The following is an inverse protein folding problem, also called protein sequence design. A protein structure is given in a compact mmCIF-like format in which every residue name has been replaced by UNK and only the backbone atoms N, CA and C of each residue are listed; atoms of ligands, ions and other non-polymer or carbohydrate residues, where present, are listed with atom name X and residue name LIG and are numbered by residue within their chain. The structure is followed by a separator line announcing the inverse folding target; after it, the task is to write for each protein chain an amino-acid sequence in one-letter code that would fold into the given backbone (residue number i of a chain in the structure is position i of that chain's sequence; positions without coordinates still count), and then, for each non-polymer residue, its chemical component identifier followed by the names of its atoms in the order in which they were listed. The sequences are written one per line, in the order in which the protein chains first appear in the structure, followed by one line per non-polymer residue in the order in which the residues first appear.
data_IF_530199339031
#
_entry.id   IF_530199339031
#
_cell.length_a   1.000
_cell.length_b   1.000
_cell.length_c   1.000
_cell.angle_alpha   90.00
_cell.angle_beta   90.00
_cell.angle_gamma   90.00
#
_symmetry.space_group_name_H-M   'P 1'
#
loop_
_entity.id
_entity.type
_entity.pdbx_description
1 polymer ?
#
# COMPACT_ATOMS: atom_id res chain seq x y z
N UNK A 1 -7.31 -9.32 -5.78
CA UNK A 1 -6.67 -9.21 -4.30
C UNK A 1 -7.01 -8.73 -3.44
N UNK A 2 -7.37 -9.17 -2.13
CA UNK A 2 -8.14 -8.86 -1.06
C UNK A 2 -7.25 -7.81 -0.05
N UNK A 3 -7.34 -7.40 0.76
CA UNK A 3 -6.82 -6.67 1.93
C UNK A 3 -5.94 -7.77 3.07
N UNK A 4 -6.50 -8.94 3.39
CA UNK A 4 -5.93 -9.80 3.98
C UNK A 4 -4.93 -10.57 3.56
N UNK A 5 -5.21 -10.82 1.99
CA UNK A 5 -4.03 -11.14 1.12
C UNK A 5 -2.59 -10.28 1.17
N UNK A 6 -3.22 -9.11 0.59
CA UNK A 6 -2.13 -7.87 0.66
C UNK A 6 -1.45 -8.14 1.83
N UNK A 7 -1.84 -7.89 3.13
CA UNK A 7 -1.51 -7.79 4.26
C UNK A 7 -0.74 -8.98 4.44
N UNK A 8 -1.21 -10.51 4.32
CA UNK A 8 0.36 -11.37 4.51
C UNK A 8 1.26 -11.26 3.43
N UNK A 9 1.05 -10.49 2.29
CA UNK A 9 2.37 -10.15 1.52
C UNK A 9 3.34 -9.09 1.84
N UNK A 10 2.66 -7.95 3.17
CA UNK A 10 3.39 -7.45 3.50
C UNK A 10 4.34 -7.87 4.72
N UNK A 11 3.34 -9.02 5.69
CA UNK A 11 4.48 -9.76 6.73
C UNK A 11 5.39 -10.26 5.96
N UNK A 12 5.46 -10.59 5.12
CA UNK A 12 6.46 -11.25 4.45
C UNK A 12 7.65 -10.98 3.65
N UNK A 13 7.09 -9.75 3.68
CA UNK A 13 8.48 -9.11 3.03
C UNK A 13 9.95 -8.56 4.13
N UNK A 14 10.87 -8.92 3.32
CA UNK A 14 11.99 -8.79 4.25
C UNK A 14 12.44 -7.36 4.37
N UNK A 15 13.06 -6.83 5.06
CA UNK A 15 13.42 -5.12 5.62
C UNK A 15 14.08 -4.75 4.27
N UNK A 16 13.65 -3.24 3.84
CA UNK A 16 14.41 -3.22 2.57
C UNK A 16 13.62 -2.95 1.30
N UNK A 17 12.80 -4.33 1.28
CA UNK A 17 11.98 -4.67 0.16
C UNK A 17 10.90 -3.89 -0.09
N UNK A 18 10.19 -3.85 -0.93
CA UNK A 18 9.23 -3.02 -1.05
C UNK A 18 8.06 -4.24 -1.86
N UNK A 19 6.47 -3.96 -1.88
CA UNK A 19 5.63 -4.22 -2.88
C UNK A 19 5.29 -3.79 -3.57
N UNK A 20 5.20 -3.71 -5.31
CA UNK A 20 4.79 -2.82 -5.98
C UNK A 20 3.49 -3.23 -6.17
N UNK A 21 2.61 -1.73 -5.96
CA UNK A 21 0.96 -1.75 -6.40
C UNK A 21 0.77 -1.50 -7.56
N UNK A 22 0.27 -1.52 -8.84
CA UNK A 22 -0.27 -0.92 -9.45
C UNK A 22 -1.12 0.03 -9.10
N UNK A 23 -1.04 1.25 -9.77
CA UNK A 23 -2.61 1.97 -9.28
C UNK A 23 -3.95 1.15 -9.39
N UNK A 24 -4.48 0.40 -10.41
CA UNK A 24 -5.14 -0.22 -10.52
C UNK A 24 -6.12 -1.39 -9.37
N UNK A 25 -4.97 -1.94 -8.88
CA UNK A 25 -5.17 -2.69 -7.43
C UNK A 25 -4.86 -1.95 -6.46
N UNK A 26 -4.66 -0.78 -6.25
CA UNK A 26 -4.12 -0.02 -4.73
C UNK A 26 -5.89 0.67 -4.77
N UNK A 27 -6.39 1.30 -6.15
CA UNK A 27 -7.74 1.75 -6.09
C UNK A 27 -8.58 0.38 -5.50
N UNK A 28 -8.72 -0.63 -6.07
CA UNK A 28 -9.29 -1.73 -5.44
C UNK A 28 -8.89 -1.94 -3.71
N UNK A 29 -8.24 -2.08 -3.58
CA UNK A 29 -7.73 -2.54 -2.01
C UNK A 29 -8.37 -1.12 -1.28
N UNK A 30 -8.03 0.18 -1.86
CA UNK A 30 -8.50 1.22 -1.00
C UNK A 30 -9.04 2.26 -1.82
N UNK A 31 -10.11 2.02 -2.39
CA UNK A 31 -11.21 2.44 -3.00
C UNK A 31 -11.51 3.91 -2.54
N UNK A 32 -11.13 4.97 -3.61
CA UNK A 32 -11.39 6.77 -3.15
C UNK A 32 -13.05 6.85 -2.95
N UNK A 33 -12.96 7.00 -1.27
CA UNK A 33 -14.05 7.27 -1.10
C UNK A 33 -14.31 8.83 -1.12
N UNK A 34 -15.71 9.47 -0.47
CA UNK A 34 -15.25 10.75 0.27
C UNK A 34 -15.44 10.59 1.55
N UNK A 35 -14.47 11.72 2.04
CA UNK A 35 -13.22 12.47 1.14
C UNK A 35 -11.85 11.63 0.41
N UNK A 36 -11.71 11.92 -0.69
CA UNK A 36 -10.00 11.04 -0.78
C UNK A 36 -9.30 11.58 0.10
N UNK A 37 -8.95 12.05 0.75
CA UNK A 37 -8.39 12.03 1.94
C UNK A 37 -8.07 11.07 2.76
N UNK A 38 -9.28 10.34 3.10
CA UNK A 38 -9.98 8.99 3.56
C UNK A 38 -9.24 8.19 3.06
N UNK A 39 -8.91 7.81 2.10
CA UNK A 39 -8.36 6.73 1.29
C UNK A 39 -7.47 6.63 1.25
N UNK A 40 -6.88 7.63 1.05
CA UNK A 40 -5.50 7.86 1.74
C UNK A 40 -4.53 7.79 2.79
N UNK A 41 -5.03 8.33 3.80
CA UNK A 41 -5.37 8.11 5.44
C UNK A 41 -5.42 6.36 5.74
N UNK A 42 -6.74 5.70 5.06
CA UNK A 42 -6.34 4.34 5.46
C UNK A 42 -4.85 3.56 4.99
N UNK A 43 -4.82 4.13 3.62
CA UNK A 43 -3.58 3.29 3.04
C UNK A 43 -2.36 3.67 4.10
N UNK A 44 -2.20 5.22 3.96
CA UNK A 44 -1.04 4.93 5.42
C UNK A 44 -0.79 3.95 6.89
N UNK A 45 -2.45 4.26 7.46
CA UNK A 45 -2.21 3.80 8.64
C UNK A 45 -2.10 1.92 8.24
N UNK A 46 -2.49 1.68 7.15
CA UNK A 46 -2.35 0.29 6.64
C UNK A 46 -1.25 -0.24 6.67
N UNK A 47 -0.10 0.32 5.83
CA UNK A 47 1.02 0.55 6.02
C UNK A 47 1.77 0.54 6.96
N UNK A 48 1.53 1.43 7.84
CA UNK A 48 1.94 1.49 9.43
C UNK A 48 2.05 0.37 10.17
N UNK A 49 0.64 -0.17 10.15
CA UNK A 49 0.50 -1.08 11.00
C UNK A 49 1.14 -2.62 10.57
N UNK A 50 1.40 -2.69 9.40
CA UNK A 50 2.56 -3.11 8.98
C UNK A 50 3.81 -3.05 8.48
N UNK A 51 4.04 -2.25 9.19
CA UNK A 51 5.66 -2.33 9.20
C UNK A 51 6.24 -1.41 8.35
N UNK A 52 5.92 -0.60 7.09
CA UNK A 52 5.58 -0.20 5.79
C UNK A 52 5.37 1.11 5.28
N UNK A 53 6.51 1.93 5.04
CA UNK A 53 5.76 3.13 3.87
C UNK A 53 5.85 3.36 2.85
N UNK A 54 4.57 3.97 2.55
CA UNK A 54 3.91 4.22 1.02
C UNK A 54 5.24 5.47 0.14
N UNK A 55 5.71 4.73 -0.70
CA UNK A 55 5.97 5.83 -1.59
C UNK A 55 5.37 5.82 -3.37
N UNK A 56 4.92 6.81 -3.62
CA UNK A 56 3.99 6.81 -5.00
C UNK A 56 4.79 7.45 -5.98
N UNK A 57 5.15 6.15 -6.80
CA UNK A 57 5.60 6.54 -8.39
C UNK A 57 4.47 6.39 -9.36
N UNK A 58 4.53 7.64 -9.55
CA UNK A 58 3.62 8.76 -10.94
C UNK A 58 3.73 7.80 -12.08
N UNK A 59 5.38 8.09 -12.41
CA UNK A 59 5.57 7.56 -13.89
C UNK A 59 5.69 6.35 -14.15
N UNK A 60 5.52 5.48 -12.97
CA UNK A 60 5.34 3.88 -13.21
C UNK A 60 3.60 3.42 -12.92
N UNK A 61 3.08 4.59 -12.69
CA UNK A 61 1.26 4.33 -12.09
C UNK A 61 1.61 3.52 -11.32
N UNK A 62 2.54 3.35 -9.95
CA UNK A 62 2.28 2.30 -9.04
C UNK A 62 2.39 2.93 -7.56
N UNK A 63 2.12 2.82 -6.68
CA UNK A 63 2.41 2.64 -4.75
C UNK A 63 3.47 1.32 -4.80
N UNK A 64 4.14 1.89 -3.95
CA UNK A 64 5.43 0.96 -3.35
C UNK A 64 4.95 1.48 -1.97
N UNK A 65 5.27 -0.19 -1.12
CA UNK A 65 4.73 -0.02 -0.02
C UNK A 65 6.17 -0.98 0.66
N UNK A 66 6.65 -0.01 1.16
CA UNK A 66 8.17 -0.26 1.53
C UNK A 66 8.74 -0.70 3.36
N UNK A 67 8.98 -1.95 2.87
CA UNK A 67 9.51 -2.05 4.53
C UNK A 67 10.73 -1.66 5.07
N UNK A 68 9.91 -1.17 6.19
CA UNK A 68 10.77 -0.50 6.84
C UNK A 68 11.95 -1.86 7.63
N UNK A 69 12.73 -1.62 8.24
CA UNK A 69 13.91 -2.06 8.93
C UNK A 69 13.37 -2.16 10.43
#
# INVERSE_FOLDING_TARGET
MTLDEFKATLLTLPPGKAAHVPYEIYEMLFPPGEPDEGARGRAYDFARANGCVIENRQKDREVLFVKSA
#
